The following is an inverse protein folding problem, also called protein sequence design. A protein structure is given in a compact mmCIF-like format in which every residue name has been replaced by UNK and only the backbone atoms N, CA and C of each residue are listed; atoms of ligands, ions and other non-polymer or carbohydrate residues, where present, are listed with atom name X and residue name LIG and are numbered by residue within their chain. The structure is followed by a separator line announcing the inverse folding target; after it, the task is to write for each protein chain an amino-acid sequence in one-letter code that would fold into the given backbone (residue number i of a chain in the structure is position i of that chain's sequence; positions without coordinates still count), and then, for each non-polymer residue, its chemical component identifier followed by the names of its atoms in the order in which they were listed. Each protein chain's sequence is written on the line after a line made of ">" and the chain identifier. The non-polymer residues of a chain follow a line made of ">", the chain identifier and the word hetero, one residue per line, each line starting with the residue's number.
data_IF_723249773294
#
_entry.id   IF_723249773294
#
_cell.length_a   1.000
_cell.length_b   1.000
_cell.length_c   1.000
_cell.angle_alpha   90.00
_cell.angle_beta   90.00
_cell.angle_gamma   90.00
#
_symmetry.space_group_name_H-M   'P 1'
#
loop_
_entity.id
_entity.type
_entity.pdbx_description
1 polymer ?
#
# COMPACT_ATOMS: atom_id res chain seq x y z
N UNK A 1 -25.51 20.53 1.48
CA UNK A 1 -25.68 19.51 1.55
C UNK A 1 -24.84 20.17 3.30
N UNK A 2 -25.66 20.19 4.11
CA UNK A 2 -25.75 20.86 5.09
C UNK A 2 -24.29 20.96 6.58
N UNK A 3 -24.65 22.71 6.53
CA UNK A 3 -23.08 22.95 7.42
C UNK A 3 -23.26 21.60 8.72
N UNK A 4 -22.47 20.59 8.58
CA UNK A 4 -22.14 20.26 9.85
C UNK A 4 -21.26 20.86 11.06
N UNK A 5 -21.99 21.81 11.82
CA UNK A 5 -20.93 22.43 12.88
C UNK A 5 -21.09 21.04 14.02
N UNK A 6 -19.99 21.39 14.26
CA UNK A 6 -19.31 20.45 15.79
C UNK A 6 -18.91 21.30 16.65
N UNK A 7 -19.55 21.29 17.71
CA UNK A 7 -19.08 21.94 19.22
C UNK A 7 -18.36 20.67 20.19
N UNK A 8 -17.50 20.99 21.03
CA UNK A 8 -16.71 20.36 21.62
C UNK A 8 -16.05 20.46 22.62
N UNK A 9 -16.22 20.36 23.79
CA UNK A 9 -15.35 20.89 24.98
C UNK A 9 -13.37 20.76 24.42
N UNK A 10 -13.23 21.66 24.82
CA UNK A 10 -11.76 21.69 24.44
C UNK A 10 -10.63 20.89 25.56
N UNK A 11 -9.50 21.06 25.18
CA UNK A 11 -8.43 20.02 25.58
C UNK A 11 -8.75 20.44 27.47
N UNK A 12 -8.59 19.12 28.32
CA UNK A 12 -8.17 19.37 29.72
C UNK A 12 -7.07 19.80 30.20
N UNK A 13 -7.46 21.31 29.86
CA UNK A 13 -6.62 22.01 31.11
C UNK A 13 -6.16 21.98 32.30
N UNK A 14 -5.09 22.04 32.86
CA UNK A 14 -4.19 21.67 34.29
C UNK A 14 -5.24 22.43 35.00
N UNK A 15 -4.94 21.94 36.15
CA UNK A 15 -5.34 22.78 37.70
C UNK A 15 -5.01 23.99 37.57
N UNK A 16 -4.44 24.43 37.67
CA UNK A 16 -3.64 26.07 37.26
C UNK A 16 -4.18 26.72 36.44
N UNK A 17 -4.47 25.82 35.15
CA UNK A 17 -5.24 26.79 33.72
C UNK A 17 -6.60 26.52 33.79
N UNK A 18 -6.84 25.94 34.46
CA UNK A 18 -8.46 25.80 35.03
C UNK A 18 -8.98 27.05 36.11
N UNK A 19 -8.18 27.93 36.50
CA UNK A 19 -8.30 28.91 37.38
C UNK A 19 -8.57 30.12 36.83
N UNK A 20 -8.27 30.29 35.60
CA UNK A 20 -8.32 31.52 35.06
C UNK A 20 -9.20 31.48 33.83
N UNK A 21 -9.70 30.57 32.94
CA UNK A 21 -10.28 31.01 31.92
C UNK A 21 -11.35 29.80 31.45
N UNK A 22 -12.73 29.92 30.96
CA UNK A 22 -13.71 29.04 30.15
C UNK A 22 -13.13 28.90 28.91
N UNK A 23 -12.94 27.41 27.85
CA UNK A 23 -12.55 27.78 26.75
C UNK A 23 -13.67 26.60 25.79
N UNK A 24 -14.28 27.32 25.09
CA UNK A 24 -15.18 26.69 23.98
C UNK A 24 -14.67 26.75 22.65
N UNK A 25 -14.48 25.77 21.86
CA UNK A 25 -14.03 25.34 20.57
C UNK A 25 -15.07 25.09 19.58
N UNK A 26 -15.53 25.96 18.70
CA UNK A 26 -16.46 26.01 17.70
C UNK A 26 -15.65 25.35 16.66
N UNK A 27 -16.27 24.46 15.89
CA UNK A 27 -15.84 24.41 14.45
C UNK A 27 -16.74 24.49 13.38
N UNK A 28 -16.47 25.03 12.29
CA UNK A 28 -17.71 25.44 11.12
C UNK A 28 -16.75 25.23 9.90
N UNK A 29 -17.49 24.40 9.30
CA UNK A 29 -16.93 24.11 7.57
C UNK A 29 -17.87 24.56 7.15
N UNK A 30 -17.16 25.53 6.18
CA UNK A 30 -18.03 26.61 5.13
C UNK A 30 -16.98 26.06 3.81
N UNK A 31 -18.44 25.33 3.26
CA UNK A 31 -17.99 24.41 1.77
C UNK A 31 -17.33 23.72 1.96
N UNK A 32 -16.82 22.98 0.81
CA UNK A 32 -16.18 21.63 0.65
C UNK A 32 -14.68 22.02 0.66
N UNK A 33 -14.73 23.05 0.23
CA UNK A 33 -13.16 23.89 -0.04
C UNK A 33 -12.38 24.46 0.88
N UNK A 34 -13.07 24.95 2.42
CA UNK A 34 -12.36 25.62 3.14
C UNK A 34 -13.16 25.66 4.53
N UNK A 35 -11.74 24.84 5.29
CA UNK A 35 -11.77 24.61 7.04
C UNK A 35 -11.72 25.68 7.69
N UNK A 36 -12.55 26.10 8.56
CA UNK A 36 -11.97 27.29 9.79
C UNK A 36 -12.76 26.88 10.75
N UNK A 37 -11.63 26.74 11.80
CA UNK A 37 -11.37 26.05 13.20
C UNK A 37 -11.69 27.12 14.07
N UNK A 38 -12.46 28.20 14.74
CA UNK A 38 -12.37 29.41 15.65
C UNK A 38 -12.41 28.73 17.27
N UNK A 39 -11.86 29.69 17.99
CA UNK A 39 -12.22 29.60 19.18
C UNK A 39 -12.37 30.95 19.73
N UNK A 40 -13.50 31.09 20.97
CA UNK A 40 -13.96 32.20 21.15
C UNK A 40 -13.60 32.27 23.15
N UNK A 41 -12.82 33.35 23.31
CA UNK A 41 -12.34 32.74 24.87
C UNK A 41 -13.13 33.54 25.69
N UNK A 42 -13.32 33.22 26.68
CA UNK A 42 -14.32 34.01 27.67
C UNK A 42 -13.43 34.37 29.08
N UNK A 43 -13.50 35.25 30.16
CA UNK A 43 -12.96 35.30 30.94
C UNK A 43 -14.17 35.11 32.27
N UNK A 44 -13.32 34.64 33.35
CA UNK A 44 -14.50 33.54 34.32
C UNK A 44 -15.73 34.13 34.25
N UNK A 45 -16.03 35.30 34.70
CA UNK A 45 -17.35 35.74 34.59
C UNK A 45 -18.33 35.82 33.20
N UNK A 46 -17.79 34.81 32.52
CA UNK A 46 -18.78 35.18 31.02
C UNK A 46 -18.49 36.15 30.16
N UNK A 47 -17.35 36.51 30.63
CA UNK A 47 -17.28 38.03 29.54
C UNK A 47 -16.12 37.43 28.41
N UNK A 48 -16.90 37.89 27.00
CA UNK A 48 -16.10 37.31 25.83
C UNK A 48 -14.48 38.46 25.88
N UNK A 49 -13.56 38.22 25.81
CA UNK A 49 -12.50 38.30 25.52
C UNK A 49 -11.99 38.84 24.24
N UNK A 50 -12.03 37.61 23.12
CA UNK A 50 -11.62 37.68 22.11
C UNK A 50 -11.62 36.09 21.51
N UNK A 51 -11.91 36.27 19.77
CA UNK A 51 -11.86 35.16 19.24
C UNK A 51 -10.84 34.95 18.38
N UNK A 52 -10.22 33.25 18.15
CA UNK A 52 -9.06 32.93 17.26
C UNK A 52 -9.73 32.30 16.19
N UNK A 53 -8.74 32.61 15.42
CA UNK A 53 -9.33 31.26 14.25
C UNK A 53 -8.28 31.10 13.28
N UNK A 54 -8.30 29.85 12.71
CA UNK A 54 -7.52 29.43 11.50
C UNK A 54 -8.23 28.28 10.67
N UNK A 55 -7.61 29.37 9.29
CA UNK A 55 -8.13 28.76 7.82
C UNK A 55 -7.66 27.56 7.45
N UNK A 56 -7.73 27.02 6.33
CA UNK A 56 -7.17 25.74 5.40
C UNK A 56 -8.09 25.88 4.47
N UNK A 57 -7.60 26.39 3.33
CA UNK A 57 -8.08 25.77 2.12
C UNK A 57 -8.34 24.22 2.02
N UNK A 58 -8.80 23.62 1.52
CA UNK A 58 -8.93 22.11 1.57
C UNK A 58 -9.76 21.60 0.34
N UNK A 59 -9.01 20.76 -0.50
CA UNK A 59 -9.36 20.37 -1.94
C UNK A 59 -10.39 19.24 -1.94
N UNK A 60 -11.30 18.98 -2.91
CA UNK A 60 -13.10 18.29 -3.21
C UNK A 60 -12.77 16.90 -2.08
N UNK A 61 -11.75 16.34 -1.84
CA UNK A 61 -11.65 15.22 -1.10
C UNK A 61 -11.60 15.25 0.18
N UNK A 62 -12.81 13.62 0.55
CA UNK A 62 -12.98 13.98 2.14
C UNK A 62 -12.40 13.53 2.92
N UNK A 63 -11.34 12.87 2.44
CA UNK A 63 -10.01 12.17 3.14
C UNK A 63 -8.94 13.14 3.61
N UNK A 64 -8.73 14.35 2.89
CA UNK A 64 -8.32 15.36 2.84
C UNK A 64 -8.69 16.33 4.44
N UNK A 65 -9.94 16.07 4.21
CA UNK A 65 -10.66 17.26 5.11
C UNK A 65 -10.70 16.83 6.41
N UNK A 66 -10.27 15.16 6.63
CA UNK A 66 -9.77 14.95 8.07
C UNK A 66 -8.97 14.82 8.52
N UNK A 67 -8.53 15.11 7.33
CA UNK A 67 -6.58 15.02 8.20
C UNK A 67 -6.61 16.72 8.47
N UNK A 68 -6.69 17.46 7.15
CA UNK A 68 -5.45 19.05 8.18
C UNK A 68 -6.77 19.66 8.79
N UNK A 69 -8.32 18.83 9.91
CA UNK A 69 -8.90 19.19 10.57
C UNK A 69 -7.98 19.20 11.99
N UNK A 70 -6.61 18.31 12.20
CA UNK A 70 -6.03 17.79 12.98
C UNK A 70 -4.63 18.83 13.04
N UNK A 71 -4.41 19.28 12.07
CA UNK A 71 -3.56 20.44 11.96
C UNK A 71 -4.32 21.94 12.16
N UNK A 72 -4.84 22.01 11.63
CA UNK A 72 -6.19 23.04 11.91
C UNK A 72 -6.53 23.00 13.73
N UNK A 73 -6.71 21.76 14.42
CA UNK A 73 -6.70 21.91 15.93
C UNK A 73 -5.38 22.19 16.09
N UNK A 74 -4.20 21.55 16.16
CA UNK A 74 -3.02 22.26 16.62
C UNK A 74 -2.54 23.70 16.48
N UNK A 75 -2.97 24.34 15.07
CA UNK A 75 -2.93 25.74 15.03
C UNK A 75 -3.45 26.43 15.87
N UNK A 76 -4.77 26.10 15.90
CA UNK A 76 -5.74 26.58 16.79
C UNK A 76 -5.13 26.71 18.46
N UNK A 77 -4.98 25.62 18.36
CA UNK A 77 -4.13 25.41 20.33
C UNK A 77 -2.81 26.00 20.40
N UNK A 78 -2.02 26.51 19.59
CA UNK A 78 -0.58 27.36 19.25
C UNK A 78 -1.64 28.64 19.41
N UNK A 79 -2.30 29.27 18.27
CA UNK A 79 -2.82 30.69 18.77
C UNK A 79 -3.82 30.89 19.61
N UNK A 80 -4.37 30.05 20.45
CA UNK A 80 -4.81 29.69 21.56
C UNK A 80 -3.75 30.80 22.80
N UNK A 81 -2.70 29.84 22.42
CA UNK A 81 -1.44 29.77 23.99
C UNK A 81 -0.71 31.39 23.54
N UNK A 82 -0.51 31.41 22.75
CA UNK A 82 0.08 32.65 22.44
C UNK A 82 -1.07 34.06 22.55
N UNK A 83 -2.17 33.91 22.14
CA UNK A 83 -3.59 34.60 22.54
C UNK A 83 -3.34 34.88 24.01
N UNK A 84 -3.04 34.38 24.84
CA UNK A 84 -3.42 34.10 26.56
C UNK A 84 -1.87 34.41 27.33
N UNK A 85 -0.87 34.40 26.06
CA UNK A 85 0.85 34.91 27.24
C UNK A 85 1.04 34.09 28.49
N UNK A 86 0.33 32.29 28.06
CA UNK A 86 0.29 31.54 28.95
C UNK A 86 2.17 31.15 28.38
N UNK A 87 3.41 31.01 28.99
CA UNK A 87 4.28 30.03 29.21
C UNK A 87 4.03 28.83 29.28
N UNK A 88 4.52 28.04 28.57
CA UNK A 88 4.01 26.35 28.54
C UNK A 88 5.37 25.55 29.11
N UNK A 89 5.41 25.12 30.11
CA UNK A 89 6.55 24.27 30.32
C UNK A 89 6.86 23.23 29.09
N UNK A 90 7.98 23.02 29.16
CA UNK A 90 8.15 22.42 27.92
C UNK A 90 7.68 21.43 27.20
N UNK A 91 7.32 20.37 28.42
CA UNK A 91 6.66 18.90 28.48
C UNK A 91 5.17 18.88 27.65
N UNK A 92 4.57 19.84 27.65
CA UNK A 92 3.18 20.16 26.68
C UNK A 92 3.50 20.52 25.53
N UNK A 93 4.82 21.04 25.27
CA UNK A 93 5.13 21.02 24.01
C UNK A 93 5.70 20.28 23.12
N UNK A 94 6.28 19.47 23.87
CA UNK A 94 7.07 18.23 23.16
C UNK A 94 6.15 17.10 23.38
N UNK A 95 4.65 16.84 23.82
CA UNK A 95 3.38 16.17 24.29
C UNK A 95 2.52 16.28 22.68
N UNK A 96 2.88 17.51 21.92
CA UNK A 96 2.03 17.91 20.80
C UNK A 96 3.13 18.02 19.23
N UNK A 97 4.50 18.04 19.89
CA UNK A 97 5.18 17.73 18.96
C UNK A 97 5.81 16.40 18.17
N UNK A 98 5.26 15.24 19.33
CA UNK A 98 5.98 13.76 18.80
C UNK A 98 5.00 13.26 18.16
N UNK A 99 3.56 13.80 17.47
CA UNK A 99 2.92 13.50 16.29
C UNK A 99 3.85 14.33 15.06
N UNK A 100 4.22 13.93 13.93
CA UNK A 100 4.96 14.34 12.95
C UNK A 100 3.67 15.46 11.97
N UNK A 101 3.29 16.49 12.50
CA UNK A 101 2.67 17.06 12.03
C UNK A 101 3.18 17.95 10.58
N UNK A 102 3.32 16.69 9.48
CA UNK A 102 3.83 17.43 8.07
C UNK A 102 2.60 19.00 7.48
N UNK A 103 3.15 19.51 7.04
CA UNK A 103 2.19 20.63 6.84
C UNK A 103 1.43 20.02 5.87
N UNK A 104 -0.03 20.85 6.05
CA UNK A 104 -1.29 20.63 5.18
C UNK A 104 -0.90 20.58 3.58
N UNK A 105 -0.18 21.58 2.87
CA UNK A 105 0.43 22.07 2.07
C UNK A 105 1.77 20.51 1.14
N UNK A 106 2.45 19.93 1.93
CA UNK A 106 3.09 18.97 1.37
C UNK A 106 1.92 17.54 1.53
N UNK A 107 1.28 17.45 2.21
CA UNK A 107 0.19 16.59 2.20
C UNK A 107 -0.09 16.54 0.76
N UNK A 108 -1.10 17.72 0.65
CA UNK A 108 -1.81 17.73 -0.64
C UNK A 108 -1.11 17.05 -2.13
N UNK A 109 0.36 17.96 -1.83
CA UNK A 109 1.43 17.64 -2.81
C UNK A 109 1.18 16.56 -2.89
N UNK A 110 1.79 15.29 -2.05
CA UNK A 110 2.51 13.85 -2.37
C UNK A 110 0.84 13.52 -2.46
N UNK A 111 -0.30 13.73 -2.07
CA UNK A 111 -1.58 13.26 -2.37
C UNK A 111 -1.58 13.19 -4.05
N UNK A 112 -1.60 14.70 -4.43
CA UNK A 112 -1.71 14.90 -6.37
C UNK A 112 -0.80 13.99 -6.96
N UNK A 113 0.41 13.81 -6.60
CA UNK A 113 1.24 13.42 -6.96
C UNK A 113 1.16 11.65 -7.11
N UNK A 114 0.46 10.94 -5.99
CA UNK A 114 0.19 10.04 -6.23
C UNK A 114 -1.20 9.73 -7.23
N UNK A 115 -1.47 10.32 -7.84
CA UNK A 115 -2.62 10.47 -8.89
C UNK A 115 -2.29 10.60 -9.85
N UNK A 116 -1.02 11.77 -9.82
CA UNK A 116 -0.60 11.18 -11.60
C UNK A 116 0.47 10.11 -11.91
N UNK A 117 1.23 9.94 -10.60
CA UNK A 117 1.92 8.67 -10.77
C UNK A 117 0.69 7.19 -11.72
N UNK A 118 -0.65 7.39 -10.84
CA UNK A 118 -1.19 6.26 -11.39
C UNK A 118 -1.76 6.93 -12.83
N UNK A 119 -1.44 7.39 -13.66
CA UNK A 119 -1.95 8.25 -14.77
C UNK A 119 -0.82 8.38 -16.24
N UNK A 120 0.41 7.54 -15.26
CA UNK A 120 1.42 7.17 -15.94
C UNK A 120 2.13 8.75 -16.24
N UNK A 121 1.79 10.09 -15.82
CA UNK A 121 2.14 11.16 -15.94
C UNK A 121 3.11 11.87 -14.66
N UNK A 122 4.46 11.16 -15.10
CA UNK A 122 6.07 11.02 -14.36
C UNK A 122 6.36 12.11 -14.23
N UNK A 123 6.23 13.06 -14.39
CA UNK A 123 7.07 14.20 -15.37
C UNK A 123 6.20 15.31 -14.01
N UNK A 124 4.45 15.61 -13.93
CA UNK A 124 4.17 16.22 -12.96
C UNK A 124 4.42 15.60 -11.59
N UNK A 125 4.10 14.25 -11.55
CA UNK A 125 4.30 13.51 -10.15
C UNK A 125 5.41 14.23 -9.72
N UNK A 126 6.68 13.57 -10.21
CA UNK A 126 8.10 14.28 -9.88
C UNK A 126 8.06 15.71 -9.37
N UNK A 127 7.72 16.90 -9.90
CA UNK A 127 7.66 17.84 -9.11
C UNK A 127 6.45 18.53 -8.11
N UNK A 128 5.59 17.61 -8.14
CA UNK A 128 5.02 17.69 -7.06
C UNK A 128 5.25 16.90 -5.57
N UNK A 129 5.68 15.88 -6.11
CA UNK A 129 7.00 15.57 -4.93
C UNK A 129 8.33 16.33 -4.19
N UNK A 130 8.84 16.69 -5.17
CA UNK A 130 10.19 17.51 -5.26
C UNK A 130 9.64 18.74 -4.61
N UNK A 131 8.41 19.39 -4.42
CA UNK A 131 7.85 20.23 -3.87
C UNK A 131 7.53 20.39 -2.52
N UNK A 132 6.75 19.14 -2.25
CA UNK A 132 6.21 18.36 -1.04
C UNK A 132 7.29 18.33 -0.37
N UNK A 133 8.59 17.73 -0.60
CA UNK A 133 9.87 17.55 0.20
C UNK A 133 10.76 18.80 0.46
N UNK A 134 10.61 19.73 -0.46
CA UNK A 134 11.07 21.01 -0.39
C UNK A 134 10.44 21.58 0.84
N UNK A 135 8.96 21.54 1.00
CA UNK A 135 8.54 22.62 2.06
C UNK A 135 8.93 21.51 3.69
N UNK A 136 8.82 20.03 3.40
CA UNK A 136 9.09 19.27 4.90
C UNK A 136 9.57 17.79 4.31
N UNK A 137 11.39 18.30 4.51
CA UNK A 137 12.16 17.33 3.83
C UNK A 137 11.91 16.02 4.39
N UNK A 138 11.40 15.76 5.29
CA UNK A 138 11.55 14.62 6.50
C UNK A 138 9.79 13.72 5.98
N UNK A 139 9.20 14.38 5.26
CA UNK A 139 7.52 13.90 4.63
C UNK A 139 8.13 12.42 4.36
N UNK A 140 7.95 11.43 5.40
CA UNK A 140 8.63 9.52 5.19
C UNK A 140 7.64 9.63 3.94
N UNK A 141 6.17 9.36 3.81
CA UNK A 141 5.58 9.05 2.54
C UNK A 141 5.67 9.74 0.63
N UNK A 142 6.09 11.23 1.09
CA UNK A 142 6.69 11.94 0.10
C UNK A 142 7.54 10.86 -0.27
N UNK A 143 8.36 10.79 0.17
CA UNK A 143 9.63 9.89 -0.06
C UNK A 143 9.71 8.21 -0.64
N UNK A 144 8.93 7.96 0.20
CA UNK A 144 8.68 6.39 -0.44
C UNK A 144 7.95 6.76 -1.90
N UNK A 145 6.51 7.70 -2.34
CA UNK A 145 6.41 7.86 -3.04
C UNK A 145 7.09 8.22 -4.23
N UNK A 146 8.37 9.01 -3.79
CA UNK A 146 9.64 9.23 -5.04
C UNK A 146 9.96 8.02 -5.57
N UNK A 147 10.00 7.17 -4.27
CA UNK A 147 10.88 5.57 -4.45
C UNK A 147 9.77 4.81 -5.24
N UNK A 148 8.63 5.00 -5.21
CA UNK A 148 7.66 4.61 -6.23
C UNK A 148 7.15 5.10 -7.33
N UNK A 149 7.95 5.97 -7.82
CA UNK A 149 7.99 7.05 -8.85
C UNK A 149 8.99 6.53 -9.42
N UNK A 150 10.18 6.53 -8.80
CA UNK A 150 11.43 5.55 -9.44
C UNK A 150 11.24 4.24 -9.94
N UNK A 151 10.54 3.34 -9.26
CA UNK A 151 10.66 2.45 -9.65
C UNK A 151 9.92 1.75 -10.50
N UNK A 152 8.60 2.61 -11.01
CA UNK A 152 7.64 2.67 -11.91
C UNK A 152 8.65 2.99 -13.49
N UNK A 153 9.71 4.08 -13.32
CA UNK A 153 10.93 4.71 -14.36
C UNK A 153 11.51 3.49 -14.67
N UNK A 154 11.47 2.15 -13.60
CA UNK A 154 12.77 1.42 -13.78
C UNK A 154 13.95 2.12 -13.34
N UNK A 155 14.26 3.02 -12.35
CA UNK A 155 15.09 3.43 -11.92
C UNK A 155 15.31 2.76 -10.72
N UNK A 156 15.55 1.58 -10.18
CA UNK A 156 15.50 0.34 -9.46
C UNK A 156 16.55 1.12 -8.28
N UNK A 157 17.86 1.12 -8.35
CA UNK A 157 18.83 1.66 -7.66
C UNK A 157 18.42 2.76 -6.42
N UNK A 158 17.84 3.96 -7.19
CA UNK A 158 17.62 5.26 -7.02
C UNK A 158 16.01 5.17 -5.88
N UNK A 159 15.06 4.16 -6.13
CA UNK A 159 13.94 3.77 -5.69
C UNK A 159 14.39 3.19 -4.33
N UNK A 160 15.29 2.28 -4.40
CA UNK A 160 15.75 1.63 -3.06
C UNK A 160 16.54 2.48 -2.31
N UNK A 161 17.40 4.00 -2.22
CA UNK A 161 17.60 5.14 -1.77
C UNK A 161 16.45 5.57 -0.94
N UNK A 162 16.07 5.48 -1.40
CA UNK A 162 14.28 6.71 -0.98
C UNK A 162 13.48 5.61 -0.45
N UNK A 163 13.03 4.51 -0.74
CA UNK A 163 12.75 3.54 0.32
C UNK A 163 12.68 3.53 2.06
N UNK A 164 14.84 3.33 1.60
CA UNK A 164 15.62 3.33 2.51
C UNK A 164 15.64 4.71 3.79
N UNK A 165 15.39 5.67 2.84
CA UNK A 165 15.22 6.61 3.34
C UNK A 165 13.92 6.78 4.28
N UNK A 166 12.98 6.80 3.32
CA UNK A 166 11.30 7.04 4.67
C UNK A 166 11.31 5.90 5.34
N UNK A 167 12.26 4.59 5.70
CA UNK A 167 12.10 3.36 6.86
C UNK A 167 13.16 4.41 7.80
N UNK A 168 14.21 4.74 7.75
CA UNK A 168 15.40 5.54 8.49
C UNK A 168 14.15 6.55 9.18
N UNK A 169 13.27 7.19 8.71
CA UNK A 169 12.33 8.26 9.66
C UNK A 169 11.48 7.62 10.28
N UNK A 170 10.85 6.88 9.26
CA UNK A 170 9.58 5.77 9.94
C UNK A 170 9.73 4.14 9.72
N UNK A 171 10.52 3.34 10.54
CA UNK A 171 10.45 2.47 10.53
C UNK A 171 9.26 1.50 10.70
N UNK A 172 7.99 1.84 10.96
CA UNK A 172 7.12 0.56 11.43
C UNK A 172 5.70 1.08 10.34
N UNK A 173 6.40 1.09 9.11
CA UNK A 173 5.41 1.54 8.12
C UNK A 173 5.26 -0.06 7.46
N UNK A 174 4.78 -0.51 7.20
CA UNK A 174 5.01 -1.87 6.61
C UNK A 174 5.00 -1.86 5.14
N UNK A 175 4.57 -0.93 4.20
CA UNK A 175 4.28 -0.62 2.66
C UNK A 175 5.62 -0.18 2.21
N UNK A 176 6.32 0.47 2.76
CA UNK A 176 7.64 1.14 2.28
C UNK A 176 8.90 0.01 2.62
N UNK A 177 8.73 -1.18 3.40
CA UNK A 177 9.46 -2.81 3.34
C UNK A 177 9.16 -3.46 2.59
N UNK A 178 7.83 -3.15 2.38
CA UNK A 178 7.13 -4.05 1.25
C UNK A 178 7.62 -3.42 -0.06
N UNK A 179 7.85 -1.84 -0.61
CA UNK A 179 7.84 -1.08 -1.60
C UNK A 179 9.48 -1.66 -1.86
N UNK A 180 10.27 -1.44 -0.65
CA UNK A 180 11.90 -1.77 -0.65
C UNK A 180 12.09 -3.40 -1.25
N UNK A 181 11.08 -4.45 -0.75
CA UNK A 181 11.13 -5.31 -1.12
C UNK A 181 10.52 -5.79 -2.77
N UNK A 182 10.16 -4.94 -3.52
CA UNK A 182 9.78 -4.96 -4.72
C UNK A 182 10.99 -4.42 -5.28
N UNK A 183 11.89 -3.41 -4.52
CA UNK A 183 12.68 -3.26 -5.85
C UNK A 183 13.79 -3.58 -5.89
N UNK A 184 14.26 -4.06 -4.39
CA UNK A 184 15.46 -5.64 -4.16
C UNK A 184 15.30 -6.65 -5.30
N UNK A 185 13.94 -6.56 -5.72
CA UNK A 185 13.63 -8.48 -6.31
C UNK A 185 14.06 -7.88 -7.70
N UNK A 186 13.60 -6.62 -8.32
CA UNK A 186 14.04 -5.99 -9.36
C UNK A 186 15.07 -5.89 -9.88
N UNK A 187 16.43 -6.23 -8.88
CA UNK A 187 17.70 -5.58 -8.64
C UNK A 187 18.59 -7.19 -8.37
N UNK A 188 17.48 -8.61 -8.49
CA UNK A 188 17.77 -9.97 -8.29
C UNK A 188 18.66 -10.11 -6.99
N UNK A 189 18.26 -8.61 -6.32
CA UNK A 189 18.63 -9.14 -4.60
C UNK A 189 17.70 -9.51 -3.25
N UNK A 190 17.46 -11.11 -4.34
CA UNK A 190 16.14 -11.91 -3.49
C UNK A 190 16.20 -12.01 -1.65
N UNK A 191 17.83 -12.17 -1.25
CA UNK A 191 18.00 -12.13 0.04
C UNK A 191 17.57 -10.76 0.75
N UNK A 192 18.04 -9.80 0.39
CA UNK A 192 17.15 -8.32 0.69
C UNK A 192 15.77 -8.28 0.29
N UNK A 193 15.18 -8.52 -0.52
CA UNK A 193 14.29 -8.89 -0.31
C UNK A 193 13.07 -9.37 0.23
N UNK A 194 13.65 -10.73 0.56
CA UNK A 194 12.72 -11.36 1.76
C UNK A 194 13.22 -11.11 2.80
N UNK A 195 14.23 -10.47 3.48
CA UNK A 195 13.98 -9.44 5.04
C UNK A 195 13.48 -8.37 4.54
N UNK A 196 13.10 -7.71 4.01
CA UNK A 196 12.06 -6.64 3.66
C UNK A 196 10.79 -7.32 3.67
N UNK A 197 10.44 -8.38 2.85
CA UNK A 197 8.70 -8.71 3.09
C UNK A 197 8.69 -9.17 4.51
N UNK A 198 9.55 -10.21 5.12
CA UNK A 198 9.71 -9.95 6.15
C UNK A 198 9.09 -9.53 7.14
N UNK A 199 9.85 -7.94 7.49
CA UNK A 199 9.73 -7.20 8.38
C UNK A 199 8.24 -6.78 7.60
N UNK A 200 7.59 -6.45 6.32
CA UNK A 200 5.92 -5.94 6.12
C UNK A 200 5.38 -6.34 6.90
N UNK A 201 5.74 -8.56 6.73
CA UNK A 201 4.50 -8.77 7.25
C UNK A 201 4.54 -9.00 9.09
N UNK A 202 5.99 -8.72 9.35
CA UNK A 202 5.83 -8.74 10.87
C UNK A 202 5.33 -7.74 11.63
N UNK A 203 5.54 -6.34 10.75
CA UNK A 203 4.32 -5.04 11.02
C UNK A 203 3.20 -5.27 11.04
N UNK A 204 2.81 -5.59 9.34
CA UNK A 204 1.40 -6.02 9.32
C UNK A 204 0.97 -7.39 8.85
N UNK A 205 0.39 -8.36 9.57
CA UNK A 205 0.62 -9.68 9.69
C UNK A 205 -0.82 -10.09 8.49
N UNK A 206 -1.21 -9.09 8.36
CA UNK A 206 -2.83 -8.99 7.18
C UNK A 206 -2.44 -8.17 5.52
N UNK A 207 -1.17 -8.94 5.49
CA UNK A 207 -0.74 -8.60 3.54
C UNK A 207 -0.80 -9.56 3.20
N UNK A 208 -1.45 -10.28 2.54
CA UNK A 208 -1.82 -11.14 1.25
C UNK A 208 -0.59 -11.00 0.09
N UNK A 209 -0.50 -9.53 -0.41
CA UNK A 209 0.14 -9.31 -1.58
C UNK A 209 1.67 -9.27 -1.12
N UNK A 210 2.43 -8.82 -0.08
CA UNK A 210 3.53 -9.18 0.64
C UNK A 210 3.82 -10.74 1.08
N UNK A 211 2.84 -11.46 1.32
CA UNK A 211 2.88 -13.11 1.15
C UNK A 211 2.96 -13.89 -0.04
N UNK A 212 2.50 -13.29 -0.61
CA UNK A 212 2.60 -13.80 -2.33
C UNK A 212 3.89 -13.39 -2.87
N UNK A 213 3.97 -12.17 -3.07
CA UNK A 213 5.44 -12.25 -3.52
C UNK A 213 6.34 -12.93 -2.95
N UNK A 214 6.55 -12.97 -1.23
CA UNK A 214 7.63 -13.31 -0.72
C UNK A 214 7.81 -14.90 -0.64
N UNK A 215 6.64 -15.70 -1.24
CA UNK A 215 6.31 -16.78 -1.97
C UNK A 215 7.48 -17.00 -3.10
N UNK A 216 7.18 -15.87 -3.92
CA UNK A 216 7.21 -15.95 -5.67
C UNK A 216 9.21 -15.56 -5.07
N UNK A 217 9.46 -14.80 -4.38
CA UNK A 217 10.89 -14.24 -4.22
C UNK A 217 11.84 -16.22 -3.91
N UNK A 218 11.03 -16.81 -2.90
CA UNK A 218 11.34 -17.68 -2.42
C UNK A 218 11.96 -19.13 -3.67
N UNK A 219 10.60 -19.30 -4.68
CA UNK A 219 11.18 -20.15 -6.19
C UNK A 219 11.86 -19.01 -6.54
N UNK A 220 12.28 -18.26 -6.92
CA UNK A 220 13.32 -17.26 -7.75
C UNK A 220 14.97 -18.35 -6.93
N UNK A 221 15.21 -17.98 -5.28
CA UNK A 221 16.02 -18.50 -4.71
C UNK A 221 16.11 -20.27 -4.50
N UNK A 222 15.19 -21.08 -5.58
CA UNK A 222 15.02 -22.54 -5.07
C UNK A 222 14.70 -23.04 -3.98
N UNK A 223 13.54 -22.57 -3.56
CA UNK A 223 13.09 -22.69 -2.03
C UNK A 223 12.05 -23.27 -1.90
N UNK A 224 11.36 -23.99 -2.38
CA UNK A 224 10.04 -24.33 -2.91
C UNK A 224 9.30 -24.59 -1.55
N UNK A 225 10.07 -25.58 -0.03
CA UNK A 225 9.37 -25.72 1.03
C UNK A 225 9.06 -24.66 1.66
N UNK A 226 9.73 -23.48 1.81
CA UNK A 226 9.62 -21.66 2.03
C UNK A 226 8.14 -21.28 1.08
N UNK A 227 8.68 -21.38 0.18
CA UNK A 227 7.39 -21.43 -0.39
C UNK A 227 5.90 -21.24 -0.47
N UNK A 228 5.86 -22.81 -0.95
CA UNK A 228 4.87 -23.62 -0.35
C UNK A 228 4.17 -23.37 0.79
N UNK A 229 4.64 -22.67 2.35
CA UNK A 229 4.71 -22.18 3.42
C UNK A 229 4.00 -20.81 3.50
N UNK A 230 4.49 -20.17 2.93
CA UNK A 230 4.34 -19.18 2.42
C UNK A 230 2.83 -18.63 2.36
N UNK A 231 2.84 -19.40 1.02
CA UNK A 231 1.33 -18.95 -0.29
C UNK A 231 0.24 -19.71 0.77
N UNK A 232 0.57 -21.46 1.98
CA UNK A 232 -0.50 -21.54 2.74
C UNK A 232 -0.81 -20.56 3.44
N UNK A 233 0.37 -19.93 4.22
CA UNK A 233 -0.03 -18.79 4.67
C UNK A 233 -0.86 -17.70 4.23
N UNK A 234 -0.33 -17.35 2.87
CA UNK A 234 -1.70 -15.93 2.55
C UNK A 234 -2.99 -17.03 2.48
N UNK A 235 -3.33 -17.95 1.70
CA UNK A 235 -4.13 -19.12 2.14
C UNK A 235 -5.10 -18.91 2.68
N UNK A 236 -4.77 -18.99 4.32
CA UNK A 236 -5.22 -18.49 5.79
C UNK A 236 -6.02 -17.35 6.31
N UNK A 237 -5.24 -16.49 5.38
CA UNK A 237 -5.47 -14.87 5.14
C UNK A 237 -6.77 -14.73 3.86
N UNK A 238 -6.90 -15.24 2.91
CA UNK A 238 -7.23 -15.07 1.55
C UNK A 238 -7.68 -16.37 1.22
N UNK A 239 -8.66 -17.48 1.82
CA UNK A 239 -8.48 -18.59 0.65
C UNK A 239 -9.14 -18.54 -0.52
N UNK A 240 -9.78 -17.51 -0.84
CA UNK A 240 -10.31 -17.30 -2.32
C UNK A 240 -9.45 -16.51 -3.24
N UNK A 241 -8.49 -16.71 -3.15
CA UNK A 241 -7.05 -15.88 -3.66
C UNK A 241 -6.41 -16.94 -4.99
N UNK A 242 -7.27 -16.54 -6.25
CA UNK A 242 -6.36 -17.20 -7.64
C UNK A 242 -5.34 -17.49 -7.83
N UNK A 243 -4.42 -15.92 -7.36
CA UNK A 243 -3.08 -15.77 -7.23
C UNK A 243 -2.40 -16.96 -6.71
N UNK A 244 -2.85 -17.13 -5.14
CA UNK A 244 -1.69 -17.68 -4.41
C UNK A 244 -2.23 -19.35 -4.65
N UNK A 245 -3.31 -19.74 -5.22
CA UNK A 245 -3.49 -21.11 -5.46
C UNK A 245 -3.17 -21.58 -6.59
N UNK A 246 -2.81 -20.43 -7.99
CA UNK A 246 -1.84 -20.64 -9.46
C UNK A 246 -0.36 -20.76 -8.33
N UNK A 247 0.25 -20.00 -7.60
CA UNK A 247 1.56 -20.36 -7.14
C UNK A 247 2.10 -21.25 -5.93
N UNK A 248 0.68 -21.66 -5.33
CA UNK A 248 0.91 -22.75 -4.89
C UNK A 248 1.42 -23.89 -5.85
N UNK A 249 0.47 -24.57 -6.31
CA UNK A 249 0.69 -25.38 -7.78
C UNK A 249 1.57 -25.09 -8.66
N UNK A 250 2.40 -24.00 -8.50
CA UNK A 250 4.08 -23.59 -8.84
C UNK A 250 5.03 -24.55 -8.08
N UNK A 251 4.32 -24.06 -7.04
CA UNK A 251 5.59 -24.29 -6.19
C UNK A 251 5.84 -25.85 -5.16
N UNK A 252 4.47 -26.66 -5.32
CA UNK A 252 4.47 -27.84 -5.70
C UNK A 252 5.03 -28.53 -6.76
N UNK A 253 5.22 -28.27 -8.13
CA UNK A 253 5.72 -28.43 -9.46
C UNK A 253 7.44 -28.21 -8.85
N UNK A 254 8.13 -26.90 -8.44
CA UNK A 254 9.65 -27.21 -8.04
C UNK A 254 9.64 -28.06 -6.82
N UNK A 255 9.04 -27.94 -6.20
CA UNK A 255 9.40 -29.44 -5.35
C UNK A 255 9.57 -30.63 -5.96
N UNK A 256 9.29 -30.69 -7.31
CA UNK A 256 9.25 -31.94 -7.70
C UNK A 256 7.69 -32.92 -7.02
N UNK A 257 6.35 -32.61 -6.60
CA UNK A 257 5.15 -33.09 -6.21
C UNK A 257 4.13 -32.64 -6.82
N UNK A 258 4.10 -33.14 -8.18
CA UNK A 258 3.52 -32.91 -9.09
C UNK A 258 1.77 -33.05 -9.12
N UNK A 259 1.43 -34.57 -8.14
CA UNK A 259 0.53 -34.90 -7.30
C UNK A 259 -0.38 -33.64 -6.43
N UNK A 260 0.74 -32.77 -5.85
CA UNK A 260 0.78 -31.93 -4.84
C UNK A 260 -0.10 -30.42 -5.51
N UNK A 261 0.25 -30.55 -7.12
CA UNK A 261 -0.03 -29.05 -7.63
C UNK A 261 -1.37 -29.05 -8.12
N UNK A 262 -2.12 -30.35 -8.67
CA UNK A 262 -3.39 -30.27 -9.72
C UNK A 262 -4.36 -29.70 -8.61
N UNK A 263 -5.02 -30.15 -6.93
CA UNK A 263 -5.55 -29.66 -6.55
C UNK A 263 -5.39 -27.91 -6.64
N UNK A 264 -4.22 -27.37 -6.27
CA UNK A 264 -4.77 -25.99 -6.17
C UNK A 264 -4.66 -25.26 -7.54
N UNK A 265 -3.93 -26.06 -8.80
CA UNK A 265 -4.43 -25.57 -10.21
C UNK A 265 -5.54 -25.75 -10.70
N UNK A 266 -6.49 -26.58 -10.23
CA UNK A 266 -7.97 -26.44 -10.18
C UNK A 266 -8.73 -25.85 -9.60
N UNK A 267 -7.79 -25.58 -8.18
CA UNK A 267 -8.93 -23.99 -7.78
C UNK A 267 -8.92 -23.05 -7.79
N UNK A 268 -7.34 -22.21 -8.45
CA UNK A 268 -6.66 -21.48 -8.87
C UNK A 268 -8.11 -21.74 -10.54
N UNK A 269 -8.22 -22.65 -11.08
CA UNK A 269 -9.09 -22.47 -12.30
C UNK A 269 -10.46 -22.26 -12.12
N UNK A 270 -11.40 -22.55 -10.97
CA UNK A 270 -12.68 -22.52 -10.32
C UNK A 270 -12.32 -20.82 -9.76
N UNK A 271 -12.22 -20.41 -9.35
CA UNK A 271 -12.22 -19.09 -8.85
C UNK A 271 -11.86 -18.16 -10.40
N UNK A 272 -11.39 -18.67 -11.42
CA UNK A 272 -11.67 -18.01 -12.94
C UNK A 272 -11.56 -16.33 -12.47
N UNK A 273 -10.04 -16.11 -12.78
CA UNK A 273 -9.43 -14.58 -12.77
C UNK A 273 -9.06 -14.86 -14.37
N UNK A 274 -9.26 -13.97 -15.66
CA UNK A 274 -9.27 -14.29 -17.09
C UNK A 274 -7.59 -14.23 -17.16
N UNK A 275 -6.63 -13.58 -16.13
CA UNK A 275 -5.54 -12.88 -16.49
C UNK A 275 -3.97 -14.18 -15.93
N UNK A 276 -5.09 -14.60 -15.23
CA UNK A 276 -4.05 -16.10 -13.96
C UNK A 276 -4.96 -17.10 -15.15
N UNK A 277 -5.59 -17.31 -15.19
CA UNK A 277 -6.34 -18.86 -15.85
C UNK A 277 -5.36 -19.37 -16.87
N UNK A 278 -4.87 -18.49 -17.62
CA UNK A 278 -3.96 -19.44 -18.88
C UNK A 278 -3.18 -19.96 -18.48
N UNK A 279 -2.14 -19.11 -17.14
CA UNK A 279 -0.63 -20.07 -16.25
C UNK A 279 -1.63 -20.72 -15.47
N UNK A 280 -2.44 -21.23 -14.82
CA UNK A 280 -2.74 -21.98 -14.11
C UNK A 280 -3.20 -23.20 -14.66
N UNK A 281 -3.55 -23.31 -16.33
CA UNK A 281 -4.01 -24.57 -16.89
C UNK A 281 -2.73 -24.73 -17.43
N UNK A 282 -1.54 -23.73 -17.86
CA UNK A 282 -0.47 -24.20 -18.14
C UNK A 282 0.42 -25.15 -16.94
N UNK A 283 0.58 -24.94 -16.02
CA UNK A 283 1.04 -25.61 -14.88
C UNK A 283 -0.35 -26.97 -14.44
N UNK A 284 -0.59 -26.61 -14.78
CA UNK A 284 -2.15 -27.98 -14.67
C UNK A 284 -1.74 -28.98 -15.89
N UNK A 285 -1.58 -28.57 -16.76
CA UNK A 285 -1.18 -29.59 -17.96
C UNK A 285 0.56 -30.38 -17.43
N UNK A 286 1.29 -29.42 -17.04
CA UNK A 286 2.60 -30.23 -16.64
C UNK A 286 2.83 -31.35 -15.60
N UNK A 287 1.80 -30.89 -14.35
CA UNK A 287 1.38 -31.71 -13.16
C UNK A 287 0.88 -33.38 -13.70
N UNK A 288 -0.10 -32.90 -15.02
CA UNK A 288 -1.08 -33.90 -14.86
C UNK A 288 -0.25 -34.66 -16.05
N UNK A 289 0.89 -34.45 -16.74
CA UNK A 289 1.63 -34.81 -17.58
C UNK A 289 2.64 -35.94 -16.68
N UNK A 290 3.41 -35.28 -15.71
CA UNK A 290 4.46 -35.47 -15.12
C UNK A 290 3.54 -37.07 -13.70
N UNK A 291 2.71 -36.90 -13.59
CA UNK A 291 1.66 -38.02 -12.88
C UNK A 291 1.37 -39.19 -13.81
N UNK A 292 1.53 -38.75 -15.35
CA UNK A 292 0.62 -39.92 -16.44
C UNK A 292 -0.38 -39.44 -16.97
N UNK A 293 -1.49 -38.76 -16.48
CA UNK A 293 -2.43 -38.32 -16.87
C UNK A 293 -2.61 -37.56 -18.43
N UNK A 294 -1.86 -38.77 -19.24
CA UNK A 294 -1.61 -37.62 -20.57
C UNK A 294 -2.35 -36.98 -21.21
N UNK A 295 -3.76 -37.83 -21.17
CA UNK A 295 -5.04 -37.13 -22.07
C UNK A 295 -5.68 -35.57 -21.36
N UNK A 296 -5.23 -36.06 -20.15
CA UNK A 296 -6.06 -34.39 -19.16
C UNK A 296 -4.99 -33.41 -19.80
N UNK A 297 -3.40 -33.73 -19.57
CA UNK A 297 -2.60 -33.10 -19.84
C UNK A 297 -2.83 -32.70 -21.15
N UNK A 298 -3.03 -32.99 -22.28
CA UNK A 298 -3.33 -32.80 -23.67
C UNK A 298 -4.29 -31.53 -23.79
N UNK A 299 -5.56 -32.10 -23.25
CA UNK A 299 -6.65 -31.46 -23.03
C UNK A 299 -6.31 -30.08 -22.48
N UNK A 300 -5.89 -30.17 -21.54
CA UNK A 300 -5.14 -28.77 -20.77
C UNK A 300 -4.32 -28.02 -21.80
N UNK A 301 -3.80 -28.33 -22.31
CA UNK A 301 -2.17 -28.18 -23.56
C UNK A 301 -3.50 -26.76 -24.67
N UNK A 302 -4.54 -28.09 -25.21
CA UNK A 302 -5.79 -27.70 -26.05
C UNK A 302 -6.53 -26.40 -25.46
N UNK A 303 -6.34 -26.28 -24.33
CA UNK A 303 -7.62 -25.11 -23.89
C UNK A 303 -6.55 -24.04 -23.42
N UNK A 304 -5.13 -23.76 -23.29
CA UNK A 304 -4.48 -22.91 -23.49
C UNK A 304 -3.68 -22.52 -24.38
N UNK A 305 -4.29 -23.37 -25.67
CA UNK A 305 -2.86 -22.20 -26.36
C UNK A 305 -3.60 -21.25 -27.18
N UNK A 306 -4.74 -21.26 -27.20
CA UNK A 306 -5.68 -20.00 -27.75
C UNK A 306 -5.30 -19.32 -26.81
N UNK A 307 -5.50 -19.06 -25.84
CA UNK A 307 -5.26 -17.71 -24.92
C UNK A 307 -3.60 -17.14 -25.09
N UNK A 308 -3.23 -18.06 -25.18
CA UNK A 308 -1.28 -18.10 -25.02
C UNK A 308 -1.10 -17.08 -26.39
N UNK A 309 -1.97 -17.72 -27.73
CA UNK A 309 -1.22 -17.23 -29.07
C UNK A 309 -1.77 -15.32 -28.90
N UNK A 310 -2.62 -15.16 -28.52
CA UNK A 310 -2.48 -13.88 -27.68
C UNK A 310 -2.38 -12.82 -26.93
N UNK A 311 -1.66 -13.44 -26.29
CA UNK A 311 -1.15 -12.74 -24.97
C UNK A 311 0.52 -12.68 -24.69
N UNK A 312 1.70 -14.19 -25.33
CA UNK A 312 2.40 -14.56 -25.03
C UNK A 312 3.27 -15.28 -26.52
N UNK A 313 3.51 -14.89 -27.41
CA UNK A 313 3.88 -15.91 -28.76
C UNK A 313 5.13 -17.39 -28.07
N UNK A 314 6.20 -16.64 -26.87
CA UNK A 314 7.04 -17.70 -26.72
C UNK A 314 6.42 -18.98 -26.23
N UNK A 315 5.20 -18.40 -25.17
CA UNK A 315 4.44 -19.19 -24.42
C UNK A 315 3.68 -20.32 -25.33
N UNK A 316 3.58 -20.03 -25.95
CA UNK A 316 2.43 -20.63 -27.35
C UNK A 316 3.57 -21.58 -27.80
N UNK A 317 4.59 -21.21 -28.35
CA UNK A 317 5.27 -22.04 -29.14
C UNK A 317 6.02 -23.13 -27.57
N UNK A 318 6.43 -22.96 -27.07
CA UNK A 318 6.90 -23.93 -25.69
C UNK A 318 5.51 -24.99 -25.77
N UNK A 319 4.58 -24.29 -25.35
CA UNK A 319 2.92 -25.66 -25.86
C UNK A 319 3.12 -25.90 -26.57
N UNK A 320 2.83 -25.40 -27.65
CA UNK A 320 3.01 -26.32 -29.39
C UNK A 320 4.44 -27.72 -29.55
N UNK A 321 5.23 -27.03 -28.85
CA UNK A 321 6.29 -28.08 -28.79
C UNK A 321 5.70 -28.93 -27.99
N UNK A 322 4.87 -29.10 -26.72
CA UNK A 322 5.15 -29.80 -26.21
C UNK A 322 3.64 -30.61 -26.47
N UNK A 323 2.70 -30.31 -26.72
CA UNK A 323 1.80 -31.18 -27.91
C UNK A 323 2.65 -32.06 -28.47
N UNK A 324 3.78 -32.06 -29.13
CA UNK A 324 4.30 -32.23 -29.99
C UNK A 324 4.87 -33.82 -29.43
N UNK A 325 5.82 -33.30 -28.25
CA UNK A 325 6.92 -34.13 -27.78
C UNK A 325 5.84 -35.16 -27.15
N UNK A 326 5.03 -35.03 -26.35
CA UNK A 326 3.87 -35.55 -25.71
C UNK A 326 3.17 -36.29 -26.71
N UNK A 327 3.18 -35.98 -27.84
CA UNK A 327 2.23 -37.21 -28.82
C UNK A 327 0.57 -37.00 -28.66
N UNK A 328 0.36 -35.33 -28.32
CA UNK A 328 -1.29 -35.42 -28.04
C UNK A 328 -1.69 -35.49 -29.56
N UNK A 329 -2.47 -35.98 -29.45
CA UNK A 329 -3.31 -36.20 -31.18
C UNK A 329 -4.62 -35.24 -30.60
N UNK A 330 -4.87 -34.42 -31.92
CA UNK A 330 -6.10 -33.52 -32.01
C UNK A 330 -6.95 -34.30 -31.38
N UNK A 331 -8.15 -33.83 -30.51
CA UNK A 331 -8.98 -33.72 -30.13
C UNK A 331 -10.48 -33.91 -31.12
N UNK A 332 -10.86 -35.46 -31.87
CA UNK A 332 -11.74 -35.61 -32.57
C UNK A 332 -13.08 -34.97 -32.40
N UNK A 333 -12.96 -34.06 -31.86
CA UNK A 333 -14.31 -33.23 -31.97
C UNK A 333 -14.57 -31.89 -32.77
N UNK A 334 -14.81 -32.20 -33.94
CA UNK A 334 -15.33 -31.25 -34.28
C UNK A 334 -16.54 -30.52 -34.14
#
# INVERSE_FOLDING_TARGET
>A
PALTGFTQRGPQLTESQRQTLDLWIEGSYRKLNDVELSADLYGRNGEFLRSVSVKAAVDDNVNTASVCILDLQNQLAEAILAALDIAVEAKVHDAIHDVPTHSCEALHLNNDAANFVMQNNFATAQTLLEQALAIDPDYADAINNLGQLLYRQQRWQEAVAQYQRAINIQPGIAVFHYNLALAEERLDNYEKAVAAYETAIQLEPLYPQALNNLGFTYLQMKQPDQALATFQQGLGLESAAPYLHKNLGRAYLDKGDPAGAIPALQEAITLFEPNLYAEAIYYLALAQWETGAVDAACTALETYLPVADRDNQERAEDARQKVLDWGCEPSSTE
#
